data_IF_324010861176
#
_entry.id   IF_324010861176
#
_cell.length_a   1.000
_cell.length_b   1.000
_cell.length_c   1.000
_cell.angle_alpha   90.00
_cell.angle_beta   90.00
_cell.angle_gamma   90.00
#
_symmetry.space_group_name_H-M   'P 1'
#
loop_
_entity.id
_entity.type
_entity.pdbx_description
1 polymer ?
#
# COMPACT_ATOMS: atom_id res chain seq x y z
N UNK A 1 9.25 -45.81 42.31
CA UNK A 1 10.48 -44.97 43.23
C UNK A 1 11.33 -46.23 42.91
N UNK A 2 12.35 -45.84 42.24
CA UNK A 2 13.48 -46.98 42.15
C UNK A 2 14.71 -46.25 41.56
N UNK A 3 15.83 -46.47 42.51
CA UNK A 3 17.08 -45.78 42.49
C UNK A 3 18.10 -46.49 41.22
N UNK A 4 18.91 -45.71 40.59
CA UNK A 4 20.35 -45.08 41.36
C UNK A 4 21.09 -44.48 40.18
N UNK A 5 21.95 -43.46 40.13
CA UNK A 5 22.91 -42.83 39.56
C UNK A 5 24.42 -43.70 39.34
N UNK A 6 24.80 -43.41 38.21
CA UNK A 6 26.17 -43.83 37.81
C UNK A 6 26.86 -42.74 37.30
N UNK A 7 27.71 -42.16 37.69
CA UNK A 7 29.11 -41.33 37.62
C UNK A 7 29.89 -42.22 36.88
N UNK A 8 30.48 -42.26 35.65
CA UNK A 8 31.68 -42.30 35.23
C UNK A 8 32.88 -41.14 35.12
N UNK A 9 33.35 -41.07 35.85
CA UNK A 9 34.70 -39.92 35.36
C UNK A 9 35.67 -41.17 34.51
N UNK A 10 36.18 -40.97 33.39
CA UNK A 10 37.09 -41.50 32.70
C UNK A 10 38.49 -40.28 32.01
N UNK A 11 39.42 -39.92 33.07
CA UNK A 11 40.57 -39.73 32.29
C UNK A 11 40.99 -39.25 31.39
N UNK A 12 41.86 -37.77 31.40
CA UNK A 12 42.56 -37.46 30.98
C UNK A 12 43.65 -38.36 30.08
N UNK A 13 43.83 -38.57 29.01
CA UNK A 13 45.33 -39.08 28.88
C UNK A 13 45.83 -38.03 27.78
N UNK A 14 46.75 -37.59 27.73
CA UNK A 14 47.75 -36.55 27.28
C UNK A 14 48.48 -37.47 26.37
N UNK A 15 48.37 -37.76 25.24
CA UNK A 15 49.49 -37.94 24.40
C UNK A 15 49.59 -37.11 23.66
N UNK A 16 51.03 -36.25 23.58
CA UNK A 16 51.66 -35.48 22.66
C UNK A 16 51.87 -36.15 21.31
N UNK A 17 51.13 -35.88 20.01
CA UNK A 17 52.22 -36.09 19.04
C UNK A 17 53.44 -34.75 18.65
N UNK A 18 54.07 -35.50 18.38
CA UNK A 18 55.97 -35.21 17.83
C UNK A 18 55.25 -34.31 16.70
N UNK A 19 56.07 -33.34 16.75
CA UNK A 19 56.55 -32.54 15.45
C UNK A 19 56.37 -33.68 14.09
N UNK A 20 55.22 -33.57 13.48
CA UNK A 20 55.54 -33.72 11.96
C UNK A 20 54.54 -32.67 11.45
N UNK A 21 55.57 -31.77 10.70
CA UNK A 21 55.45 -30.81 9.53
C UNK A 21 54.60 -31.65 8.48
N UNK A 22 53.80 -31.94 8.82
CA UNK A 22 52.47 -32.55 7.29
C UNK A 22 52.70 -31.32 6.63
N UNK A 23 53.35 -30.80 5.44
CA UNK A 23 53.40 -29.77 4.51
C UNK A 23 51.50 -30.52 4.21
N UNK A 24 50.61 -29.42 4.68
CA UNK A 24 49.38 -29.17 4.22
C UNK A 24 49.50 -28.68 2.75
N UNK A 25 49.29 -29.28 2.04
CA UNK A 25 48.64 -28.92 0.03
C UNK A 25 46.98 -28.59 0.47
N UNK A 26 47.64 -27.20 0.26
CA UNK A 26 46.16 -26.81 0.86
C UNK A 26 45.21 -26.98 -0.64
N UNK A 27 44.37 -27.70 -0.10
CA UNK A 27 43.52 -27.96 -1.21
C UNK A 27 43.08 -26.79 -1.86
N UNK A 28 43.02 -26.76 -3.40
CA UNK A 28 42.65 -25.66 -3.66
C UNK A 28 41.82 -25.17 -3.41
N UNK A 29 41.74 -24.35 -2.75
CA UNK A 29 40.26 -23.13 -3.04
C UNK A 29 39.95 -23.29 -4.01
N UNK A 30 39.10 -24.19 -4.45
CA UNK A 30 38.11 -23.56 -6.14
C UNK A 30 37.50 -22.43 -5.56
N UNK A 31 38.21 -21.57 -6.14
CA UNK A 31 37.63 -20.15 -6.42
C UNK A 31 36.64 -20.35 -7.48
N UNK A 32 35.48 -20.54 -6.72
CA UNK A 32 34.37 -20.07 -7.73
C UNK A 32 35.15 -19.52 -8.66
N UNK A 33 35.01 -19.46 -9.92
CA UNK A 33 35.29 -18.30 -11.51
C UNK A 33 34.63 -17.53 -11.25
N UNK A 34 35.77 -15.91 -11.43
CA UNK A 34 35.26 -14.72 -10.57
C UNK A 34 33.92 -14.40 -12.01
N UNK A 35 33.84 -15.10 -12.92
CA UNK A 35 32.45 -14.92 -13.98
C UNK A 35 31.15 -15.47 -13.00
N UNK A 36 31.09 -16.16 -12.63
CA UNK A 36 30.29 -17.10 -11.48
C UNK A 36 30.02 -16.02 -10.48
N UNK A 37 30.90 -15.37 -9.42
CA UNK A 37 30.58 -14.88 -8.75
C UNK A 37 30.02 -13.05 -8.65
N UNK A 38 30.08 -12.70 -10.55
CA UNK A 38 30.01 -11.66 -10.64
C UNK A 38 28.84 -11.84 -11.29
N UNK A 39 28.35 -12.96 -12.28
CA UNK A 39 27.58 -13.24 -12.53
C UNK A 39 26.26 -13.64 -11.40
N UNK A 40 26.29 -13.69 -10.49
CA UNK A 40 25.59 -13.78 -9.35
C UNK A 40 25.65 -12.40 -8.30
N UNK A 41 26.17 -11.75 -8.53
CA UNK A 41 25.92 -9.96 -7.63
C UNK A 41 25.53 -9.81 -9.07
N UNK A 42 25.82 -9.43 -9.77
CA UNK A 42 24.71 -8.90 -11.17
C UNK A 42 23.02 -9.32 -10.84
N UNK A 43 22.77 -10.56 -11.06
CA UNK A 43 21.37 -10.82 -10.90
C UNK A 43 20.83 -10.53 -9.50
N UNK A 44 21.43 -10.27 -8.18
CA UNK A 44 21.25 -9.98 -7.01
C UNK A 44 20.96 -8.37 -7.66
N UNK A 45 22.09 -7.42 -7.74
CA UNK A 45 21.78 -6.21 -8.13
C UNK A 45 20.73 -5.66 -9.09
N UNK A 46 20.02 -6.94 -10.34
CA UNK A 46 19.17 -6.98 -10.81
C UNK A 46 17.69 -6.96 -10.08
N UNK A 47 17.73 -7.74 -9.17
CA UNK A 47 16.86 -8.21 -8.10
C UNK A 47 16.28 -6.90 -7.29
N UNK A 48 17.42 -6.23 -6.78
CA UNK A 48 17.09 -5.73 -5.98
C UNK A 48 17.06 -4.05 -6.36
N UNK A 49 17.62 -3.57 -7.70
CA UNK A 49 16.64 -2.77 -8.49
C UNK A 49 15.41 -2.85 -9.20
N UNK A 50 14.28 -3.93 -9.99
CA UNK A 50 13.93 -4.68 -9.35
C UNK A 50 12.56 -3.82 -8.40
N UNK A 51 12.96 -4.71 -7.33
CA UNK A 51 12.38 -4.26 -6.27
C UNK A 51 12.25 -2.74 -5.31
N UNK A 52 13.00 -2.14 -6.14
CA UNK A 52 13.23 -0.66 -5.26
C UNK A 52 12.48 0.24 -6.32
N UNK A 53 12.50 -0.10 -7.88
CA UNK A 53 11.88 0.31 -8.69
C UNK A 53 10.03 0.03 -8.49
N UNK A 54 10.09 -1.19 -8.01
CA UNK A 54 8.23 -1.59 -8.07
C UNK A 54 8.00 -0.62 -6.84
N UNK A 55 8.85 -0.56 -5.58
CA UNK A 55 8.31 0.32 -4.09
C UNK A 55 8.16 1.72 -4.80
N UNK A 56 8.99 2.27 -5.65
CA UNK A 56 9.19 3.42 -5.88
C UNK A 56 7.92 4.37 -7.01
N UNK A 57 7.57 2.77 -7.75
CA UNK A 57 6.19 3.09 -8.52
C UNK A 57 4.86 3.14 -7.66
N UNK A 58 4.77 2.27 -6.33
CA UNK A 58 3.63 2.16 -5.74
C UNK A 58 3.79 3.33 -4.82
N UNK A 59 5.13 4.01 -4.33
CA UNK A 59 4.71 5.22 -3.95
C UNK A 59 4.29 6.04 -4.40
N UNK A 60 4.95 6.63 -5.60
CA UNK A 60 4.51 7.18 -6.44
C UNK A 60 2.78 7.39 -7.02
N UNK A 61 2.30 5.93 -7.67
CA UNK A 61 0.99 5.71 -7.59
C UNK A 61 0.05 6.05 -6.24
N UNK A 62 0.19 5.97 -5.37
CA UNK A 62 -0.19 6.01 -4.13
C UNK A 62 -0.18 7.82 -3.52
N UNK A 63 0.96 8.46 -4.31
CA UNK A 63 0.78 10.23 -4.27
C UNK A 63 0.13 10.84 -4.94
N UNK A 64 -0.05 9.80 -6.40
CA UNK A 64 -1.04 10.54 -7.16
C UNK A 64 -2.13 9.90 -7.16
N UNK A 65 -3.20 8.94 -6.22
CA UNK A 65 -3.96 8.63 -6.06
C UNK A 65 -4.83 9.97 -4.98
N UNK A 66 -3.90 9.81 -3.59
CA UNK A 66 -4.34 11.03 -2.74
C UNK A 66 -4.13 12.34 -3.29
N UNK A 67 -3.56 12.84 -4.16
CA UNK A 67 -3.63 14.36 -5.07
C UNK A 67 -4.70 14.24 -5.63
N UNK A 68 -5.10 13.06 -6.64
CA UNK A 68 -6.68 13.19 -7.32
C UNK A 68 -7.96 13.38 -6.37
N UNK A 69 -7.65 12.50 -5.23
CA UNK A 69 -8.79 12.76 -4.60
C UNK A 69 -8.70 13.91 -3.73
N UNK A 70 -8.00 14.46 -3.34
CA UNK A 70 -7.94 15.75 -2.36
C UNK A 70 -8.58 16.66 -3.49
N UNK A 71 -7.89 16.57 -4.84
CA UNK A 71 -8.73 17.57 -6.16
C UNK A 71 -9.81 17.90 -6.34
N UNK A 72 -10.32 16.30 -5.87
CA UNK A 72 -12.15 15.81 -6.24
C UNK A 72 -12.86 16.54 -4.97
N UNK A 73 -12.14 16.42 -3.91
CA UNK A 73 -12.95 16.97 -3.06
C UNK A 73 -13.23 18.45 -2.47
N UNK A 74 -11.77 18.88 -2.98
CA UNK A 74 -11.45 20.50 -3.48
C UNK A 74 -12.80 21.18 -4.47
N UNK A 75 -12.91 20.40 -5.50
CA UNK A 75 -13.89 20.96 -6.45
C UNK A 75 -15.39 20.90 -6.19
N UNK A 76 -15.91 19.45 -5.54
CA UNK A 76 -16.70 19.08 -4.65
C UNK A 76 -17.02 19.78 -3.67
N UNK A 77 -16.42 20.88 -2.41
CA UNK A 77 -16.65 21.65 -1.81
C UNK A 77 -16.78 23.24 -2.35
N UNK A 78 -16.44 23.56 -3.66
CA UNK A 78 -16.50 24.74 -4.06
C UNK A 78 -17.58 24.53 -4.90
N UNK A 79 -18.19 23.42 -5.56
CA UNK A 79 -19.51 23.46 -5.65
C UNK A 79 -20.61 23.21 -4.72
N UNK A 80 -20.42 22.87 -3.76
CA UNK A 80 -21.25 23.45 -3.00
C UNK A 80 -21.59 24.24 -2.24
N UNK A 81 -20.09 25.12 -2.35
CA UNK A 81 -20.12 26.65 -1.74
C UNK A 81 -21.39 27.55 -2.68
N UNK A 82 -20.78 27.10 -3.88
CA UNK A 82 -21.70 27.89 -5.07
C UNK A 82 -23.43 27.88 -5.06
N UNK A 83 -23.10 26.07 -4.24
CA UNK A 83 -24.92 26.24 -4.36
C UNK A 83 -25.67 26.98 -2.51
N UNK A 84 -24.56 27.57 -2.14
CA UNK A 84 -25.18 28.16 -0.95
C UNK A 84 -24.86 27.47 0.77
N UNK A 85 -24.10 26.37 0.32
CA UNK A 85 -23.58 25.73 1.79
C UNK A 85 -22.32 26.96 2.19
N UNK A 86 -22.53 26.82 3.68
CA UNK A 86 -21.29 27.71 4.17
C UNK A 86 -20.02 27.01 4.51
N UNK A 87 -18.81 27.67 3.61
CA UNK A 87 -17.34 26.81 3.86
C UNK A 87 -17.36 25.51 4.17
N UNK A 88 -17.46 25.12 6.28
CA UNK A 88 -17.53 24.62 6.79
C UNK A 88 -18.37 23.40 6.01
N UNK A 89 -19.47 23.43 6.16
CA UNK A 89 -20.32 22.70 5.81
C UNK A 89 -20.38 21.70 4.17
N UNK A 90 -19.86 22.58 3.23
CA UNK A 90 -18.96 21.89 1.65
C UNK A 90 -18.19 21.39 1.83
N UNK A 91 -16.61 21.78 2.87
CA UNK A 91 -15.76 20.57 3.26
C UNK A 91 -16.52 19.37 3.96
N UNK A 92 -17.57 19.69 4.75
CA UNK A 92 -18.35 18.41 5.56
C UNK A 92 -18.31 17.35 4.40
N UNK A 93 -19.47 17.80 3.51
CA UNK A 93 -19.98 17.12 2.48
C UNK A 93 -18.62 16.37 1.72
N UNK A 94 -17.97 17.64 1.02
CA UNK A 94 -17.30 17.31 -0.35
C UNK A 94 -15.99 16.03 0.31
N UNK A 95 -15.73 16.03 1.85
CA UNK A 95 -14.93 15.23 2.51
C UNK A 95 -15.79 13.84 3.03
N UNK A 96 -17.02 13.52 2.56
CA UNK A 96 -17.51 12.38 2.82
C UNK A 96 -17.40 11.48 1.43
N UNK A 97 -16.62 12.04 0.51
CA UNK A 97 -16.39 11.53 -0.73
C UNK A 97 -15.79 10.33 -0.22
N UNK A 98 -16.15 9.18 -1.42
CA UNK A 98 -15.16 7.81 -1.57
C UNK A 98 -15.17 7.49 -2.97
N UNK A 99 -14.71 7.37 -3.64
CA UNK A 99 -14.35 7.21 -5.16
C UNK A 99 -14.79 5.62 -5.33
N UNK A 100 -14.09 4.39 -4.60
CA UNK A 100 -14.42 3.17 -4.70
C UNK A 100 -15.77 2.63 -3.67
N UNK A 101 -16.45 3.68 -2.95
CA UNK A 101 -17.71 3.26 -2.45
C UNK A 101 -18.52 3.92 -3.67
N UNK A 102 -18.48 5.12 -4.15
CA UNK A 102 -19.55 5.46 -4.70
C UNK A 102 -19.50 4.40 -6.34
N UNK A 103 -18.56 3.72 -7.00
CA UNK A 103 -18.72 2.62 -7.78
C UNK A 103 -19.20 1.54 -7.67
N UNK A 104 -19.46 1.28 -6.54
CA UNK A 104 -20.85 0.80 -5.74
C UNK A 104 -22.05 0.95 -5.40
N UNK A 105 -22.25 2.24 -5.75
CA UNK A 105 -23.71 2.72 -4.98
C UNK A 105 -24.46 2.85 -6.09
N UNK A 106 -26.14 2.46 -5.87
CA UNK A 106 -26.87 2.98 -6.75
C UNK A 106 -26.93 4.24 -6.98
N UNK A 107 -27.08 4.61 -8.04
CA UNK A 107 -26.87 6.37 -8.71
C UNK A 107 -28.91 5.96 -8.74
N UNK A 108 -29.04 7.45 -8.45
CA UNK A 108 -30.85 8.04 -8.52
C UNK A 108 -30.41 8.55 -10.24
N UNK A 109 -31.48 7.81 -11.15
CA UNK A 109 -31.65 7.93 -12.23
C UNK A 109 -32.03 9.53 -12.13
N UNK A 110 -31.23 10.72 -13.19
CA UNK A 110 -31.68 11.79 -13.48
C UNK A 110 -32.36 12.54 -14.55
N UNK A 111 -32.25 11.21 -15.43
CA UNK A 111 -33.14 11.44 -16.87
C UNK A 111 -34.64 11.73 -16.49
N UNK A 112 -34.66 12.78 -17.18
CA UNK A 112 -36.34 13.76 -17.07
C UNK A 112 -36.48 14.49 -16.03
N UNK A 113 -35.96 15.11 -14.85
CA UNK A 113 -35.73 15.54 -13.80
C UNK A 113 -35.30 16.93 -14.54
N UNK A 114 -36.05 17.93 -13.48
CA UNK A 114 -35.86 19.19 -13.78
C UNK A 114 -35.02 19.40 -13.02
N UNK A 115 -33.91 20.78 -12.77
CA UNK A 115 -33.28 21.25 -11.96
C UNK A 115 -33.66 21.53 -10.73
N UNK A 116 -35.20 21.76 -10.46
CA UNK A 116 -35.43 21.96 -9.17
C UNK A 116 -35.57 20.60 -8.71
N UNK A 117 -36.23 19.87 -8.81
CA UNK A 117 -36.34 18.37 -8.70
C UNK A 117 -34.88 17.58 -8.16
N UNK A 118 -33.90 17.94 -9.32
CA UNK A 118 -32.14 17.66 -8.86
C UNK A 118 -31.81 18.36 -7.64
N UNK A 119 -32.21 19.48 -7.56
CA UNK A 119 -31.78 20.40 -6.63
C UNK A 119 -32.67 20.08 -5.18
N UNK A 120 -33.87 19.49 -5.49
CA UNK A 120 -34.61 18.69 -3.86
C UNK A 120 -33.92 17.55 -3.49
N UNK A 121 -33.67 16.94 -4.67
CA UNK A 121 -33.07 15.27 -4.18
C UNK A 121 -31.92 15.39 -3.02
N UNK A 122 -30.87 16.53 -3.78
CA UNK A 122 -29.31 17.44 -3.11
C UNK A 122 -29.70 17.80 -1.59
N UNK A 123 -30.64 18.91 -1.83
CA UNK A 123 -31.06 19.26 -0.28
C UNK A 123 -31.44 18.23 0.52
N UNK A 124 -32.22 17.22 0.28
CA UNK A 124 -32.90 15.94 1.33
C UNK A 124 -32.13 15.07 1.33
N UNK A 125 -30.42 15.05 0.56
CA UNK A 125 -29.28 14.11 0.78
C UNK A 125 -28.54 14.75 2.38
N UNK A 126 -28.52 15.83 1.65
CA UNK A 126 -27.92 16.45 3.07
C UNK A 126 -28.34 17.04 3.97
N UNK A 127 -29.92 17.29 4.08
CA UNK A 127 -30.27 16.96 5.24
C UNK A 127 -30.50 15.78 5.68
N UNK A 128 -30.50 14.76 5.56
CA UNK A 128 -30.16 13.92 5.63
C UNK A 128 -29.36 12.79 5.71
N UNK A 129 -28.18 13.78 5.87
CA UNK A 129 -26.49 13.84 5.87
C UNK A 129 -26.04 12.39 5.36
N UNK A 130 -27.11 12.29 4.19
CA UNK A 130 -26.17 11.21 3.18
C UNK A 130 -25.21 11.53 2.30
N UNK A 131 -24.19 12.46 2.37
CA UNK A 131 -23.12 13.15 1.69
C UNK A 131 -22.70 12.39 0.44
N UNK A 132 -22.20 11.21 0.69
CA UNK A 132 -21.78 10.45 -0.40
C UNK A 132 -22.89 10.40 -1.00
N UNK A 133 -23.82 9.92 -0.99
CA UNK A 133 -25.27 9.88 -1.93
C UNK A 133 -25.26 11.43 -2.80
N UNK A 134 -24.93 12.57 -1.65
CA UNK A 134 -25.45 13.78 -2.60
C UNK A 134 -24.52 14.36 -2.96
N UNK A 135 -22.67 14.18 -3.34
CA UNK A 135 -21.78 14.16 -3.83
C UNK A 135 -21.94 13.49 -5.10
N UNK A 136 -22.44 12.12 -5.15
CA UNK A 136 -22.45 11.59 -6.01
C UNK A 136 -23.49 11.79 -7.57
N UNK A 137 -24.79 12.78 -6.54
CA UNK A 137 -25.96 13.01 -7.17
C UNK A 137 -25.76 14.20 -8.13
N UNK A 138 -24.58 14.68 -7.29
CA UNK A 138 -23.85 16.41 -7.81
C UNK A 138 -23.21 16.11 -8.92
N UNK A 139 -21.64 15.07 -8.71
CA UNK A 139 -21.22 14.27 -10.04
C UNK A 139 -22.53 13.95 -11.56
N UNK A 140 -23.08 13.07 -10.77
CA UNK A 140 -23.87 12.51 -11.65
C UNK A 140 -24.78 13.77 -12.90
N UNK A 141 -25.52 14.76 -11.86
CA UNK A 141 -26.11 15.94 -12.74
C UNK A 141 -25.11 17.04 -13.19
N UNK A 142 -23.63 17.16 -13.24
CA UNK A 142 -23.03 17.86 -13.42
C UNK A 142 -22.32 16.92 -14.96
N UNK A 143 -22.62 15.61 -15.09
CA UNK A 143 -22.10 14.96 -16.19
C UNK A 143 -23.44 14.98 -17.20
N UNK A 144 -24.35 15.14 -16.96
CA UNK A 144 -25.60 15.20 -17.90
C UNK A 144 -25.94 16.58 -18.27
N UNK A 145 -25.63 17.85 -17.60
CA UNK A 145 -25.38 19.30 -17.90
C UNK A 145 -24.58 19.83 -19.01
#
# INVERSE_FOLDING_TARGET
>A
MISRPVLFAVALTLAAPAVLAQQQSKPPQESLPSSYIQHQQQLQRQSASIAKAVRLGNEQALRNALTNRTKLQAKLAEAWLGMGLSPQAAKTVADAYDADLAMQMHHTSLRGKSDHEVAALLQSAVASKRYMVADQLLIDYQRQS
#
